data_IF_520614780323
#
_entry.id   IF_520614780323
#
_cell.length_a   1.000
_cell.length_b   1.000
_cell.length_c   1.000
_cell.angle_alpha   90.00
_cell.angle_beta   90.00
_cell.angle_gamma   90.00
#
_symmetry.space_group_name_H-M   'P 1'
#
loop_
_entity.id
_entity.type
_entity.pdbx_description
1 polymer ?
#
# COMPACT_ATOMS: atom_id res chain seq x y z
N UNK A 1 9.47 -3.24 -23.83
CA UNK A 1 9.51 -1.84 -22.63
C UNK A 1 9.64 -3.06 -21.48
N UNK A 2 10.70 -3.20 -20.58
CA UNK A 2 10.28 -3.97 -19.39
C UNK A 2 9.87 -2.67 -18.33
N UNK A 3 8.77 -3.30 -17.78
CA UNK A 3 8.34 -2.55 -16.73
C UNK A 3 9.10 -2.49 -15.61
N UNK A 4 10.57 -2.34 -15.14
CA UNK A 4 10.85 -2.02 -13.98
C UNK A 4 9.89 -2.39 -12.65
N UNK A 5 9.77 -2.99 -11.68
CA UNK A 5 9.31 -2.62 -10.16
C UNK A 5 9.88 -1.42 -9.89
N UNK A 6 8.90 -0.57 -9.43
CA UNK A 6 9.29 0.98 -9.24
C UNK A 6 9.38 0.64 -7.69
N UNK A 7 10.95 0.80 -7.43
CA UNK A 7 10.99 1.01 -5.93
C UNK A 7 10.47 2.56 -5.39
N UNK A 8 9.12 2.01 -5.72
CA UNK A 8 8.95 3.32 -4.84
C UNK A 8 8.87 3.32 -2.88
N UNK A 9 10.07 3.65 -2.99
CA UNK A 9 10.69 4.46 -1.76
C UNK A 9 9.88 5.91 -1.81
N UNK A 10 9.28 6.37 -1.77
CA UNK A 10 8.79 7.74 -0.71
C UNK A 10 9.76 7.28 -0.06
N UNK A 11 11.06 8.76 0.18
CA UNK A 11 11.79 9.27 1.17
C UNK A 11 11.74 7.84 2.50
N UNK A 12 12.47 7.39 2.92
CA UNK A 12 12.30 6.59 4.04
C UNK A 12 12.21 7.45 5.09
N UNK A 13 10.58 7.54 5.46
CA UNK A 13 10.86 8.40 7.06
C UNK A 13 11.07 7.01 7.85
N UNK A 14 11.89 7.43 8.58
CA UNK A 14 12.73 6.97 9.53
C UNK A 14 11.40 6.51 10.47
N UNK A 15 10.64 5.27 10.34
CA UNK A 15 9.77 4.86 10.93
C UNK A 15 10.24 4.60 12.23
N UNK A 16 9.10 5.05 13.26
CA UNK A 16 9.47 5.00 14.57
C UNK A 16 9.71 3.27 14.67
N UNK A 17 10.82 2.96 16.01
CA UNK A 17 10.55 1.53 16.12
C UNK A 17 9.28 0.88 16.66
N UNK A 18 8.35 1.96 16.94
CA UNK A 18 7.02 1.34 17.42
C UNK A 18 6.09 1.09 15.68
N UNK A 19 6.08 1.91 14.69
CA UNK A 19 5.60 1.91 13.34
C UNK A 19 6.64 0.71 12.94
N UNK A 20 7.52 0.48 12.95
CA UNK A 20 8.65 -0.79 12.26
C UNK A 20 8.02 -2.60 13.16
N UNK A 21 7.52 -2.21 14.57
CA UNK A 21 7.11 -3.17 14.85
C UNK A 21 5.66 -3.78 14.23
N UNK A 22 4.66 -2.67 14.51
CA UNK A 22 3.71 -2.65 13.94
C UNK A 22 3.65 -3.30 11.95
N UNK A 23 4.55 -3.16 11.53
CA UNK A 23 4.60 -3.02 10.20
C UNK A 23 4.96 -4.29 9.77
N UNK A 24 5.54 -5.39 10.88
CA UNK A 24 6.30 -6.41 10.86
C UNK A 24 5.01 -7.45 11.21
N UNK A 25 4.09 -7.15 11.49
CA UNK A 25 2.70 -7.94 12.13
C UNK A 25 2.00 -8.04 11.05
N UNK A 26 2.25 -7.52 9.56
CA UNK A 26 1.58 -7.64 8.29
C UNK A 26 2.19 -8.31 7.45
N UNK A 27 1.81 -9.10 6.99
CA UNK A 27 2.22 -10.16 5.61
C UNK A 27 2.74 -9.26 4.30
N UNK A 28 4.06 -9.83 3.95
CA UNK A 28 4.45 -8.97 2.56
C UNK A 28 4.15 -9.61 1.47
N UNK A 29 3.36 -10.43 1.60
CA UNK A 29 3.28 -11.78 0.57
C UNK A 29 2.20 -10.92 0.03
N UNK A 30 2.46 -11.22 -1.62
CA UNK A 30 1.65 -10.35 -2.98
C UNK A 30 0.03 -10.97 -3.09
N UNK A 31 -0.34 -11.27 -1.91
CA UNK A 31 -1.66 -12.34 -1.72
C UNK A 31 -2.92 -11.64 -2.31
N UNK A 32 -2.94 -10.37 -2.64
CA UNK A 32 -4.37 -9.81 -2.81
C UNK A 32 -4.79 -9.20 -4.56
N UNK A 33 -5.21 -9.44 -5.33
CA UNK A 33 -5.39 -9.80 -6.63
C UNK A 33 -6.44 -8.77 -6.97
N UNK A 34 -6.24 -7.46 -7.87
CA UNK A 34 -7.29 -6.85 -7.92
C UNK A 34 -7.79 -5.63 -7.11
N UNK A 35 -7.97 -4.30 -8.00
CA UNK A 35 -8.79 -2.99 -6.88
C UNK A 35 -10.03 -3.65 -6.24
N UNK A 36 -10.89 -4.73 -6.52
CA UNK A 36 -11.77 -4.50 -5.80
C UNK A 36 -11.42 -5.97 -4.26
N UNK A 37 -11.15 -6.54 -4.50
CA UNK A 37 -10.30 -7.49 -3.52
C UNK A 37 -9.54 -6.46 -2.10
N UNK A 38 -8.49 -5.47 -2.80
CA UNK A 38 -7.78 -4.68 -2.15
C UNK A 38 -8.73 -3.62 -1.46
N UNK A 39 -9.62 -3.09 -1.81
CA UNK A 39 -10.48 -2.51 -1.03
C UNK A 39 -11.63 -2.91 -0.32
N UNK A 40 -12.05 -4.32 -0.32
CA UNK A 40 -12.46 -5.25 0.95
C UNK A 40 -11.36 -5.38 2.04
N UNK A 41 -10.08 -5.89 1.63
CA UNK A 41 -9.31 -6.53 2.39
C UNK A 41 -8.54 -4.99 3.13
N UNK A 42 -9.06 -3.51 2.72
CA UNK A 42 -8.25 -2.38 3.41
C UNK A 42 -9.43 -1.91 4.40
N UNK A 43 -10.86 -2.47 4.01
CA UNK A 43 -11.84 -2.61 5.24
C UNK A 43 -11.80 -3.61 5.89
N UNK A 44 -11.74 -4.52 6.35
CA UNK A 44 -10.82 -5.66 6.94
C UNK A 44 -9.90 -5.52 7.55
N UNK A 45 -9.25 -4.59 7.63
CA UNK A 45 -7.64 -4.17 7.83
C UNK A 45 -7.62 -3.61 8.73
N UNK A 46 -8.61 -2.30 8.48
CA UNK A 46 -8.56 -0.70 9.22
C UNK A 46 -9.81 -0.51 8.96
N UNK A 47 -10.89 -0.80 8.76
CA UNK A 47 -12.38 -0.89 9.01
C UNK A 47 -12.87 0.82 7.86
N UNK A 48 -11.70 0.92 7.02
CA UNK A 48 -12.33 2.17 6.14
C UNK A 48 -12.46 1.76 4.90
N UNK A 49 -13.65 2.39 4.49
CA UNK A 49 -14.28 2.09 3.08
C UNK A 49 -13.63 2.71 2.35
N UNK A 50 -12.65 2.03 1.58
CA UNK A 50 -12.34 2.68 0.11
C UNK A 50 -12.92 2.57 -1.49
N UNK A 51 -12.99 3.46 -2.43
CA UNK A 51 -13.44 3.06 -3.61
C UNK A 51 -12.17 2.43 -4.36
N UNK A 52 -12.84 1.64 -5.30
CA UNK A 52 -11.90 1.41 -6.62
C UNK A 52 -11.26 2.43 -7.19
N UNK A 53 -11.79 3.39 -7.60
CA UNK A 53 -11.50 4.79 -7.99
C UNK A 53 -10.32 5.41 -7.77
N UNK A 54 -10.31 5.56 -6.31
CA UNK A 54 -9.69 5.77 -5.60
C UNK A 54 -8.04 5.32 -5.27
N UNK A 55 -8.15 3.93 -5.37
CA UNK A 55 -7.09 2.95 -5.07
C UNK A 55 -6.35 2.94 -6.75
N UNK A 56 -7.16 2.87 -7.78
CA UNK A 56 -6.65 3.35 -9.26
C UNK A 56 -5.75 4.74 -9.14
N UNK A 57 -6.42 6.27 -9.01
CA UNK A 57 -5.67 6.65 -8.56
C UNK A 57 -4.43 6.75 -7.89
N UNK A 58 -4.74 6.39 -6.74
CA UNK A 58 -3.74 5.67 -6.28
C UNK A 58 -2.22 5.17 -6.83
N UNK A 59 -2.33 3.76 -7.38
CA UNK A 59 -1.54 3.17 -8.04
C UNK A 59 -0.74 3.87 -9.47
N UNK A 60 -1.96 4.41 -9.99
CA UNK A 60 -1.41 5.47 -10.97
C UNK A 60 -0.84 7.09 -10.66
N UNK A 61 -1.14 7.53 -9.39
CA UNK A 61 -0.17 8.25 -8.93
C UNK A 61 0.83 7.81 -8.25
N UNK A 62 1.45 6.26 -7.99
CA UNK A 62 2.43 5.58 -7.61
C UNK A 62 2.27 5.83 -6.15
N UNK A 63 1.54 6.42 -5.40
CA UNK A 63 1.42 6.29 -4.27
C UNK A 63 1.07 5.21 -3.47
N UNK A 64 0.06 4.14 -3.95
CA UNK A 64 0.06 2.75 -3.42
C UNK A 64 1.33 2.19 -3.83
N UNK A 65 2.56 1.40 -3.09
CA UNK A 65 3.37 0.13 -3.69
C UNK A 65 2.46 -1.19 -4.45
N UNK A 66 2.53 -1.84 -5.34
CA UNK A 66 2.09 -2.55 -5.72
C UNK A 66 3.03 -3.81 -6.62
N UNK A 67 2.74 -4.61 -6.72
CA UNK A 67 3.13 -6.12 -7.69
C UNK A 67 2.81 -6.29 -8.76
N UNK A 68 2.82 -6.22 -10.14
CA UNK A 68 2.14 -6.61 -11.11
C UNK A 68 2.76 -7.66 -11.68
N UNK A 69 1.88 -9.16 -11.56
CA UNK A 69 1.94 -10.28 -11.91
C UNK A 69 0.92 -10.88 -12.69
N UNK A 70 1.30 -11.26 -14.06
CA UNK A 70 0.30 -11.75 -15.08
C UNK A 70 -0.21 -10.94 -15.30
N UNK A 71 -0.15 -9.42 -15.49
CA UNK A 71 -0.41 -8.23 -15.94
C UNK A 71 -2.11 -7.40 -14.95
N UNK A 72 -1.68 -8.28 -14.00
CA UNK A 72 -2.71 -7.94 -12.42
C UNK A 72 -1.89 -7.35 -11.07
N UNK A 73 -3.02 -6.57 -10.98
CA UNK A 73 -2.16 -5.73 -9.62
C UNK A 73 -2.32 -6.80 -8.20
N UNK A 74 -1.31 -7.12 -7.53
CA UNK A 74 -1.08 -7.40 -6.59
C UNK A 74 -0.69 -6.23 -5.61
N UNK A 75 -1.15 -7.03 -4.36
CA UNK A 75 -0.74 -5.59 -2.89
C UNK A 75 -0.87 -7.13 -1.70
N UNK A 76 0.16 -6.73 -1.21
CA UNK A 76 0.52 -7.15 0.48
C UNK A 76 -0.41 -6.27 1.21
N UNK A 77 -0.70 -7.21 2.45
CA UNK A 77 -1.10 -6.02 3.74
C UNK A 77 0.02 -5.33 3.89
N UNK A 78 1.04 -4.92 4.13
CA UNK A 78 1.78 -4.44 4.43
C UNK A 78 2.18 -2.96 3.65
N UNK A 79 1.96 -3.75 2.23
CA UNK A 79 1.92 -2.36 1.12
C UNK A 79 0.67 -1.62 1.18
N UNK A 80 -0.70 -2.30 2.03
CA UNK A 80 -1.74 -1.87 2.42
C UNK A 80 -1.34 -0.30 3.33
N UNK A 81 -0.70 -1.29 4.83
CA UNK A 81 -0.60 -1.08 5.59
C UNK A 81 0.51 0.79 5.54
N UNK A 82 1.66 0.54 4.79
CA UNK A 82 2.05 1.51 4.58
C UNK A 82 1.48 3.00 3.62
N UNK A 83 0.35 2.66 2.60
CA UNK A 83 -0.25 3.57 1.97
C UNK A 83 -1.48 3.89 3.22
N UNK A 84 -1.97 3.41 3.46
CA UNK A 84 -3.43 4.12 4.41
C UNK A 84 -3.13 4.19 5.75
N UNK A 85 -2.16 3.55 6.60
CA UNK A 85 -1.89 4.49 7.92
C UNK A 85 -0.14 5.29 7.96
N UNK A 86 0.52 4.45 7.41
CA UNK A 86 1.75 5.44 7.46
C UNK A 86 1.64 7.03 6.37
N UNK A 87 0.75 6.38 4.89
CA UNK A 87 0.67 7.40 3.88
C UNK A 87 -0.39 8.46 4.21
N UNK A 88 -1.23 8.34 5.38
CA UNK A 88 -1.84 9.47 5.30
C UNK A 88 -1.82 10.57 6.75
N UNK A 89 -1.04 9.61 7.67
CA UNK A 89 -0.25 10.80 8.69
C UNK A 89 0.58 11.81 8.16
N UNK A 90 -0.08 13.33 7.93
CA UNK A 90 0.39 14.93 7.68
C UNK A 90 1.76 14.97 8.29
N UNK A 91 2.65 15.27 7.46
CA UNK A 91 3.98 15.49 7.83
C UNK A 91 3.59 16.76 9.50
N UNK A 92 4.02 16.50 10.37
CA UNK A 92 4.07 17.19 11.05
C UNK A 92 5.24 18.13 11.27
N UNK A 93 6.01 18.43 9.56
CA UNK A 93 6.48 19.19 9.24
C UNK A 93 6.49 20.32 7.80
N UNK A 94 5.31 21.23 8.69
CA UNK A 94 5.89 22.74 7.79
C UNK A 94 5.22 23.47 8.89
#
# INVERSE_FOLDING_TARGET
>A
MSRTPVDLARPKRDFTPDEQAERLKYDDAPKHVGLPAIAERVNELFGVKVTTHYLRRATNSRKLAFNEICHKIHCSDRQLYDFIVLGTRKDKAS
#
